data_IF_324044464417
#
_entry.id   IF_324044464417
#
_cell.length_a   1.000
_cell.length_b   1.000
_cell.length_c   1.000
_cell.angle_alpha   90.00
_cell.angle_beta   90.00
_cell.angle_gamma   90.00
#
_symmetry.space_group_name_H-M   'P 1'
#
loop_
_entity.id
_entity.type
_entity.pdbx_description
1 polymer ?
#
# COMPACT_ATOMS: atom_id res chain seq x y z
N UNK A 1 -3.69 -1.23 5.49
CA UNK A 1 -3.67 -0.80 4.19
C UNK A 1 -4.73 0.12 4.06
N UNK A 2 -4.83 1.10 3.62
CA UNK A 2 -6.49 1.75 3.50
C UNK A 2 -6.57 2.24 2.07
N UNK A 3 -7.65 1.90 1.45
CA UNK A 3 -7.76 2.14 0.00
C UNK A 3 -9.40 1.76 0.11
N UNK A 4 -9.63 3.17 -1.28
CA UNK A 4 -11.08 3.00 -1.33
C UNK A 4 -10.84 3.34 -3.09
N UNK A 5 -12.18 3.65 -3.64
CA UNK A 5 -12.14 4.23 -4.74
C UNK A 5 -13.01 5.20 -5.30
N UNK A 6 -12.30 6.10 -5.94
CA UNK A 6 -12.85 7.81 -6.12
C UNK A 6 -13.31 7.35 -6.81
N UNK A 7 -14.48 8.02 -7.14
CA UNK A 7 -15.35 8.78 -8.51
C UNK A 7 -14.76 9.92 -8.99
N UNK A 8 -13.86 9.63 -9.91
CA UNK A 8 -13.48 11.24 -10.70
C UNK A 8 -13.68 11.04 -11.95
N UNK A 9 -14.41 12.09 -12.46
CA UNK A 9 -15.42 12.77 -13.65
C UNK A 9 -15.90 11.70 -14.45
N UNK A 10 -16.99 12.00 -14.38
CA UNK A 10 -18.28 10.99 -15.25
C UNK A 10 -18.19 10.56 -16.48
N UNK A 11 -17.35 11.23 -17.16
CA UNK A 11 -17.12 11.35 -18.61
C UNK A 11 -15.47 10.93 -18.71
N UNK A 12 -14.63 10.09 -17.89
CA UNK A 12 -13.97 9.29 -17.42
C UNK A 12 -14.06 8.08 -17.47
N UNK A 13 -13.28 7.32 -17.94
CA UNK A 13 -13.17 5.67 -18.01
C UNK A 13 -12.41 5.10 -17.01
N UNK A 14 -11.67 6.06 -16.42
CA UNK A 14 -10.09 5.65 -15.23
C UNK A 14 -10.88 4.96 -13.91
N UNK A 15 -10.24 4.12 -13.59
CA UNK A 15 -10.48 3.84 -11.99
C UNK A 15 -8.98 3.96 -11.44
N UNK A 16 -9.03 5.11 -10.53
CA UNK A 16 -8.73 5.42 -9.40
C UNK A 16 -8.65 4.91 -8.45
N UNK A 17 -7.84 4.70 -7.87
CA UNK A 17 -7.92 3.96 -6.43
C UNK A 17 -6.61 4.77 -5.18
N UNK A 18 -7.39 5.59 -4.16
CA UNK A 18 -6.70 6.09 -3.06
C UNK A 18 -6.93 5.56 -1.89
N UNK A 19 -5.73 5.62 -1.08
CA UNK A 19 -5.23 5.73 0.31
C UNK A 19 -3.67 5.87 0.71
N UNK A 20 -3.83 5.32 2.03
CA UNK A 20 -2.60 5.36 2.30
C UNK A 20 -1.46 3.60 1.98
N UNK A 21 -0.50 3.96 1.28
CA UNK A 21 0.28 2.54 1.21
C UNK A 21 1.44 2.18 2.17
N UNK A 22 1.30 3.41 3.09
CA UNK A 22 2.69 3.28 4.15
C UNK A 22 2.01 4.01 5.51
N UNK A 23 1.91 3.92 6.51
CA UNK A 23 1.55 5.01 7.59
C UNK A 23 3.06 5.58 8.23
N UNK A 24 3.59 6.03 8.52
CA UNK A 24 5.30 6.37 9.14
C UNK A 24 5.04 6.71 10.59
N UNK A 25 5.93 6.01 11.55
CA UNK A 25 5.85 6.64 12.82
C UNK A 25 4.62 6.12 13.79
N UNK A 26 3.61 5.21 13.09
CA UNK A 26 2.52 4.63 13.32
C UNK A 26 2.79 2.79 13.71
N UNK A 27 2.43 2.40 14.86
CA UNK A 27 2.18 0.76 14.88
C UNK A 27 1.50 0.20 14.44
N UNK A 28 1.92 -0.39 13.65
CA UNK A 28 1.13 -1.96 13.23
C UNK A 28 1.06 -3.04 14.04
N UNK A 29 -0.11 -3.12 14.50
CA UNK A 29 0.18 -4.31 15.76
C UNK A 29 -0.94 -5.70 14.57
N UNK A 30 -0.15 -7.14 15.02
CA UNK A 30 -0.58 -8.15 14.51
C UNK A 30 -0.46 -9.44 15.59
N UNK A 31 -1.38 -9.75 15.25
CA UNK A 31 -1.29 -11.54 16.49
C UNK A 31 -0.64 -12.33 14.96
N UNK A 32 0.54 -13.26 16.08
CA UNK A 32 0.56 -14.23 15.05
C UNK A 32 1.48 -15.80 15.54
N UNK A 33 0.52 -16.98 16.05
CA UNK A 33 1.24 -17.82 16.38
C UNK A 33 1.07 -17.88 18.35
N UNK A 34 0.44 -16.84 18.49
CA UNK A 34 0.50 -16.56 19.55
C UNK A 34 1.02 -15.47 20.48
N UNK A 35 1.87 -14.74 19.90
CA UNK A 35 2.68 -13.57 20.34
C UNK A 35 2.03 -12.44 19.62
N UNK A 36 2.37 -11.18 19.87
CA UNK A 36 1.77 -10.00 19.65
C UNK A 36 3.13 -9.05 18.83
N UNK A 37 3.08 -9.30 17.44
CA UNK A 37 3.87 -8.46 16.86
C UNK A 37 3.79 -6.45 16.67
N UNK A 38 4.52 -5.49 17.23
CA UNK A 38 4.31 -4.37 17.01
C UNK A 38 5.50 -4.08 16.13
N UNK A 39 5.15 -3.43 14.32
CA UNK A 39 5.64 -2.96 13.77
C UNK A 39 5.53 -1.70 13.69
N UNK A 40 7.17 -0.78 13.67
CA UNK A 40 7.16 0.94 13.06
C UNK A 40 7.53 1.13 12.11
N UNK A 41 6.92 1.72 11.61
CA UNK A 41 8.05 2.15 9.72
C UNK A 41 8.58 3.48 10.24
N UNK A 42 10.08 3.46 10.25
CA UNK A 42 10.42 5.01 10.68
C UNK A 42 10.42 5.87 8.70
N UNK A 43 10.41 7.17 9.22
CA UNK A 43 9.67 7.99 8.30
C UNK A 43 10.97 7.95 6.93
N UNK A 44 12.25 7.65 7.29
CA UNK A 44 12.87 7.57 6.34
C UNK A 44 13.88 5.99 5.80
N UNK A 45 12.54 5.39 6.00
CA UNK A 45 12.93 3.93 5.29
C UNK A 45 12.63 3.71 4.26
N UNK A 46 12.25 4.25 3.22
CA UNK A 46 12.07 4.68 1.83
C UNK A 46 13.33 5.68 1.19
N UNK A 47 14.44 6.28 1.74
CA UNK A 47 15.59 7.33 1.55
C UNK A 47 15.89 6.53 0.36
N UNK A 48 16.40 5.66 0.30
CA UNK A 48 16.92 4.81 -0.53
C UNK A 48 16.46 3.93 -1.75
N UNK A 49 15.01 4.06 -1.83
CA UNK A 49 14.61 3.15 -2.84
C UNK A 49 13.83 3.77 -3.73
N UNK A 50 14.12 3.54 -4.96
CA UNK A 50 13.31 4.31 -6.37
C UNK A 50 11.63 4.48 -6.23
N UNK A 51 11.21 5.37 -5.65
CA UNK A 51 9.95 5.69 -5.85
C UNK A 51 8.89 6.09 -7.08
N UNK A 52 9.86 6.47 -8.20
CA UNK A 52 9.42 6.69 -9.53
C UNK A 52 8.42 6.09 -10.08
N UNK A 53 8.58 4.44 -9.68
CA UNK A 53 7.48 3.76 -10.37
C UNK A 53 7.20 2.61 -9.06
N UNK A 54 6.06 2.59 -8.50
CA UNK A 54 5.63 1.72 -7.87
C UNK A 54 4.54 0.69 -8.12
N UNK A 55 4.88 -0.62 -8.53
CA UNK A 55 3.91 -1.61 -9.23
C UNK A 55 2.92 -1.83 -8.14
N UNK A 56 1.65 -2.09 -8.84
CA UNK A 56 0.70 -2.33 -8.17
C UNK A 56 0.13 -3.83 -8.61
N UNK A 57 0.78 -4.75 -7.70
CA UNK A 57 0.41 -5.81 -7.31
C UNK A 57 -1.27 -6.12 -6.83
N UNK A 58 -1.92 -6.78 -7.82
CA UNK A 58 -3.12 -7.66 -6.98
C UNK A 58 -2.45 -9.26 -6.22
N UNK A 59 -3.24 -8.86 -5.18
CA UNK A 59 -2.70 -10.39 -4.60
C UNK A 59 -1.61 -10.51 -4.14
N UNK A 60 -0.17 -9.57 -4.42
CA UNK A 60 1.04 -9.78 -4.18
C UNK A 60 1.22 -11.36 -5.32
N UNK A 61 0.64 -11.84 -6.17
CA UNK A 61 0.93 -13.16 -7.41
C UNK A 61 1.68 -12.14 -8.48
N UNK A 62 2.55 -13.49 -8.86
CA UNK A 62 3.14 -12.82 -10.05
C UNK A 62 2.72 -13.52 -11.18
N UNK A 63 1.52 -14.35 -11.21
CA UNK A 63 0.62 -14.89 -12.11
C UNK A 63 -0.25 -14.07 -12.78
N UNK A 64 -0.44 -12.64 -12.44
CA UNK A 64 -1.08 -11.56 -12.82
C UNK A 64 0.06 -10.45 -13.70
N UNK A 65 -0.51 -9.70 -14.58
CA UNK A 65 0.31 -8.70 -14.77
C UNK A 65 0.15 -7.45 -13.97
N UNK A 66 1.68 -7.11 -13.82
CA UNK A 66 2.06 -5.70 -12.69
C UNK A 66 1.30 -4.71 -13.25
N UNK A 67 0.17 -3.95 -13.03
CA UNK A 67 -1.03 -2.80 -13.06
C UNK A 67 -0.27 -1.52 -12.50
#
# INVERSE_FOLDING_TARGET
>A
MEIRAVQDNPDSNEMIVEGYAIRFNEPAIFDFGGEEFREIIDSRALDKADMTDVPLKYNHSDHVMVM
#
